data_IF_666466430747
#
_entry.id   IF_666466430747
#
_cell.length_a   1.000
_cell.length_b   1.000
_cell.length_c   1.000
_cell.angle_alpha   90.00
_cell.angle_beta   90.00
_cell.angle_gamma   90.00
#
_symmetry.space_group_name_H-M   'P 1'
#
loop_
_entity.id
_entity.type
_entity.pdbx_description
1 polymer ?
#
# COMPACT_ATOMS: atom_id res chain seq x y z
N UNK A 1 -22.15 22.67 -20.28
CA UNK A 1 -21.92 22.22 -18.78
C UNK A 1 -22.84 20.86 -18.54
N UNK A 2 -21.41 19.72 -17.81
CA UNK A 2 -22.28 18.88 -17.39
C UNK A 2 -20.87 18.68 -15.93
N UNK A 3 -21.59 19.04 -14.83
CA UNK A 3 -21.08 18.71 -13.55
C UNK A 3 -21.07 17.60 -12.79
N UNK A 4 -20.65 16.36 -12.36
CA UNK A 4 -20.57 16.18 -11.23
C UNK A 4 -20.06 14.91 -10.64
N UNK A 5 -19.25 13.83 -12.19
CA UNK A 5 -19.11 12.49 -11.59
C UNK A 5 -17.36 12.55 -11.53
N UNK A 6 -16.50 13.45 -12.09
CA UNK A 6 -15.16 12.70 -11.27
C UNK A 6 -15.34 12.58 -10.09
N UNK A 7 -15.78 11.54 -9.28
CA UNK A 7 -15.87 11.01 -8.15
C UNK A 7 -14.32 10.48 -7.94
N UNK A 8 -14.47 10.64 -6.61
CA UNK A 8 -12.75 9.50 -5.63
C UNK A 8 -12.67 8.73 -6.90
N UNK A 9 -13.27 7.69 -7.25
CA UNK A 9 -13.30 6.17 -7.76
C UNK A 9 -13.17 6.85 -9.28
N UNK A 10 -13.10 7.67 -10.08
CA UNK A 10 -12.81 8.32 -11.33
C UNK A 10 -11.17 9.08 -11.50
N UNK A 11 -10.94 9.50 -10.03
CA UNK A 11 -9.65 9.87 -10.01
C UNK A 11 -8.26 9.15 -9.82
N UNK A 12 -8.97 7.76 -8.89
CA UNK A 12 -8.44 6.85 -8.69
C UNK A 12 -8.18 5.57 -9.92
N UNK A 13 -9.18 5.77 -10.84
CA UNK A 13 -8.92 5.24 -12.05
C UNK A 13 -8.57 5.71 -13.00
N UNK A 14 -8.21 6.94 -12.96
CA UNK A 14 -7.22 7.55 -14.06
C UNK A 14 -5.80 7.85 -13.45
N UNK A 15 -5.41 7.52 -12.45
CA UNK A 15 -3.99 7.11 -11.15
C UNK A 15 -4.03 5.43 -11.97
N UNK A 16 -4.94 4.63 -12.27
CA UNK A 16 -4.71 3.53 -12.72
C UNK A 16 -4.44 3.18 -14.32
N UNK A 17 -4.60 4.36 -14.85
CA UNK A 17 -4.43 3.98 -15.79
C UNK A 17 -3.39 5.00 -16.61
N UNK A 18 -2.37 5.58 -16.51
CA UNK A 18 -1.16 5.95 -16.08
C UNK A 18 -0.55 4.48 -16.24
N UNK A 19 0.29 4.55 -16.82
CA UNK A 19 1.32 2.99 -17.07
C UNK A 19 1.69 2.55 -15.11
N UNK A 20 1.81 3.64 -14.21
CA UNK A 20 1.94 3.10 -12.75
C UNK A 20 0.41 2.80 -11.91
N UNK A 21 -0.54 2.04 -12.61
CA UNK A 21 -1.78 2.00 -12.07
C UNK A 21 -1.64 0.24 -11.36
N UNK A 22 -0.93 -0.52 -12.37
CA UNK A 22 -0.49 -1.59 -12.24
C UNK A 22 0.51 -1.84 -10.97
N UNK A 23 0.99 -0.84 -10.84
CA UNK A 23 2.48 -1.32 -9.52
C UNK A 23 1.35 -0.43 -8.87
N UNK A 24 0.39 0.35 -8.36
CA UNK A 24 -0.39 0.58 -7.27
C UNK A 24 -1.43 -0.67 -7.40
N UNK A 25 -1.42 -0.80 -7.81
CA UNK A 25 -2.75 -2.34 -7.80
C UNK A 25 -1.96 -3.74 -7.39
N UNK A 26 -0.49 -3.70 -7.82
CA UNK A 26 0.17 -4.89 -7.06
C UNK A 26 0.99 -4.34 -5.39
N UNK A 27 0.79 -3.26 -5.50
CA UNK A 27 1.18 -2.77 -3.65
C UNK A 27 -0.24 -3.23 -2.87
N UNK A 28 -1.48 -2.78 -3.14
CA UNK A 28 -2.56 -3.24 -2.63
C UNK A 28 -2.09 -5.04 -2.15
N UNK A 29 -1.75 -5.48 -3.73
CA UNK A 29 -1.94 -6.89 -3.55
C UNK A 29 -1.16 -7.69 -2.59
N UNK A 30 0.08 -6.81 -2.66
CA UNK A 30 1.14 -6.80 -1.44
C UNK A 30 0.47 -6.99 0.15
N UNK A 31 0.04 -5.90 0.04
CA UNK A 31 -0.29 -5.51 1.66
C UNK A 31 -1.53 -6.76 1.90
N UNK A 32 -2.06 -7.04 1.20
CA UNK A 32 -3.45 -7.81 2.05
C UNK A 32 -2.46 -9.30 1.84
N UNK A 33 -1.81 -9.60 1.35
CA UNK A 33 -0.64 -11.05 1.24
C UNK A 33 -0.14 -10.37 2.82
N UNK A 34 0.60 -9.92 3.16
CA UNK A 34 1.03 -8.82 4.52
C UNK A 34 0.45 -9.29 5.38
N UNK A 35 -0.93 -8.61 5.41
CA UNK A 35 -1.86 -8.54 6.33
C UNK A 35 -2.14 -10.16 6.60
N UNK A 36 -2.29 -11.22 5.91
CA UNK A 36 -2.34 -12.70 6.65
C UNK A 36 -1.71 -12.82 6.60
N UNK A 37 -0.19 -12.38 6.51
CA UNK A 37 0.88 -12.85 7.44
C UNK A 37 1.29 -12.51 8.62
N UNK A 38 0.87 -11.66 9.11
CA UNK A 38 0.23 -10.82 10.30
C UNK A 38 -0.06 -11.61 11.12
N UNK A 39 -1.61 -12.40 10.49
CA UNK A 39 -2.47 -12.59 11.10
C UNK A 39 -1.98 -14.03 11.46
N UNK A 40 -1.08 -14.68 10.78
CA UNK A 40 -0.73 -16.34 11.03
C UNK A 40 0.37 -15.85 11.57
N UNK A 41 1.47 -14.94 11.72
CA UNK A 41 2.33 -14.66 12.29
C UNK A 41 1.38 -14.73 13.85
N UNK A 42 0.71 -13.86 14.03
CA UNK A 42 0.17 -13.67 15.28
C UNK A 42 0.06 -14.87 15.86
N UNK A 43 -1.08 -15.78 15.37
CA UNK A 43 -1.56 -17.07 15.57
C UNK A 43 -0.35 -17.87 16.08
N UNK A 44 0.88 -17.44 15.33
CA UNK A 44 1.87 -18.78 15.66
C UNK A 44 2.13 -18.34 16.81
N UNK A 45 2.69 -16.85 17.06
CA UNK A 45 2.40 -16.74 18.40
C UNK A 45 2.68 -16.83 19.84
N UNK A 46 1.22 -16.60 19.79
CA UNK A 46 0.75 -17.76 20.98
C UNK A 46 -0.03 -19.03 21.19
N UNK A 47 0.80 -19.41 19.33
CA UNK A 47 0.58 -21.75 19.90
C UNK A 47 1.65 -22.26 20.10
N UNK A 48 3.03 -21.44 19.75
CA UNK A 48 4.52 -21.90 20.07
C UNK A 48 5.04 -22.24 21.32
N UNK A 49 5.69 -23.05 21.70
CA UNK A 49 6.53 -23.08 23.10
C UNK A 49 7.68 -21.83 22.72
N UNK A 50 7.70 -21.40 24.35
CA UNK A 50 8.27 -19.77 24.71
C UNK A 50 9.57 -19.87 24.34
N UNK A 51 10.40 -21.00 23.49
CA UNK A 51 11.95 -21.11 23.05
C UNK A 51 11.88 -20.52 21.45
N UNK A 52 10.51 -20.46 20.53
CA UNK A 52 10.25 -20.12 19.50
C UNK A 52 9.82 -18.61 19.46
N UNK A 53 8.84 -18.77 20.51
CA UNK A 53 7.85 -17.04 20.52
C UNK A 53 8.99 -16.02 20.29
N UNK A 54 10.96 -16.22 20.55
CA UNK A 54 11.06 -14.76 20.04
C UNK A 54 10.78 -14.45 18.70
N UNK A 55 11.42 -15.66 17.82
CA UNK A 55 10.96 -15.83 16.34
C UNK A 55 10.04 -15.23 15.42
N UNK A 56 9.07 -15.72 15.98
CA UNK A 56 7.53 -15.22 15.50
C UNK A 56 7.18 -14.06 15.84
N UNK A 57 7.48 -13.56 16.76
CA UNK A 57 7.70 -11.88 17.63
C UNK A 57 7.83 -10.82 16.87
N UNK A 58 9.39 -11.59 16.38
CA UNK A 58 10.34 -10.50 15.65
C UNK A 58 9.53 -10.62 14.27
N UNK A 59 9.41 -11.81 13.46
CA UNK A 59 8.64 -11.90 12.42
C UNK A 59 7.50 -11.16 12.03
N UNK A 60 6.43 -11.20 13.42
CA UNK A 60 5.31 -10.41 13.24
C UNK A 60 5.57 -8.89 13.31
N UNK A 61 6.62 -8.12 14.36
CA UNK A 61 6.95 -6.72 13.65
C UNK A 61 7.56 -6.23 12.29
N UNK A 62 8.30 -7.28 12.17
CA UNK A 62 9.07 -7.01 10.44
C UNK A 62 7.74 -6.77 9.30
N UNK A 63 6.73 -7.97 9.40
CA UNK A 63 5.88 -7.77 8.79
C UNK A 63 4.93 -7.07 8.92
N UNK A 64 4.71 -6.28 10.29
CA UNK A 64 3.96 -4.66 10.13
C UNK A 64 4.73 -3.58 9.82
N UNK A 65 5.93 -3.47 10.23
CA UNK A 65 7.02 -2.53 9.36
C UNK A 65 6.76 -2.45 7.94
N UNK A 66 6.72 -4.18 7.49
CA UNK A 66 6.39 -3.71 6.12
C UNK A 66 5.12 -3.47 5.48
N UNK A 67 4.34 -3.71 6.17
CA UNK A 67 2.84 -2.88 5.92
C UNK A 67 2.78 -1.64 5.72
N UNK A 68 3.41 -1.00 6.96
CA UNK A 68 3.73 0.47 7.07
C UNK A 68 3.82 0.99 5.72
N UNK A 69 5.47 0.77 5.84
CA UNK A 69 6.18 0.90 4.66
C UNK A 69 5.78 0.67 3.31
N UNK A 70 4.74 -0.53 2.78
CA UNK A 70 4.26 -0.31 1.68
C UNK A 70 3.24 0.58 1.81
N UNK A 71 2.26 1.19 2.52
CA UNK A 71 0.97 2.16 2.07
C UNK A 71 2.26 3.32 1.90
N UNK A 72 2.91 3.96 2.67
CA UNK A 72 3.60 4.94 2.97
C UNK A 72 4.05 4.74 1.15
N UNK A 73 4.74 3.84 0.82
CA UNK A 73 5.55 3.94 -0.73
C UNK A 73 4.35 4.34 -1.58
N UNK A 74 3.23 3.93 -1.17
CA UNK A 74 1.92 4.05 -2.01
C UNK A 74 1.77 5.56 -2.42
N UNK A 75 1.46 5.80 -0.77
CA UNK A 75 1.30 7.08 -0.72
C UNK A 75 2.17 8.31 -1.23
N UNK A 76 3.70 7.91 -1.25
CA UNK A 76 5.00 8.87 -1.81
C UNK A 76 4.73 8.69 -3.57
N UNK A 77 4.45 7.44 -4.00
CA UNK A 77 4.21 7.53 -5.13
C UNK A 77 3.03 8.34 -5.79
N UNK A 78 1.84 8.18 -5.00
CA UNK A 78 0.86 9.11 -5.59
C UNK A 78 1.08 10.70 -5.46
N UNK A 79 1.64 10.91 -4.90
CA UNK A 79 2.36 12.48 -4.08
C UNK A 79 3.03 13.03 -5.77
N UNK A 80 3.93 12.19 -6.17
CA UNK A 80 5.24 12.52 -6.98
C UNK A 80 4.22 12.31 -8.24
N UNK A 81 3.81 11.69 -8.52
CA UNK A 81 2.80 12.02 -9.96
C UNK A 81 1.90 12.87 -9.32
N UNK A 82 1.05 13.33 -8.57
CA UNK A 82 0.72 14.77 -8.36
C UNK A 82 1.28 15.91 -8.74
N UNK A 83 2.37 16.11 -7.84
CA UNK A 83 3.43 16.99 -7.96
C UNK A 83 3.91 17.07 -9.66
N UNK A 84 3.95 16.23 -10.34
CA UNK A 84 4.13 16.19 -11.47
C UNK A 84 3.31 16.60 -12.60
N UNK A 85 2.47 16.43 -12.23
CA UNK A 85 1.23 16.84 -13.37
C UNK A 85 1.18 18.01 -12.94
N UNK A 86 0.73 19.31 -11.89
CA UNK A 86 1.11 20.47 -11.48
C UNK A 86 2.04 21.39 -11.95
N UNK A 87 3.75 20.48 -11.91
CA UNK A 87 4.45 21.43 -12.96
C UNK A 87 4.15 20.95 -14.44
N UNK A 88 3.85 20.28 -14.96
CA UNK A 88 3.69 20.53 -16.48
C UNK A 88 2.20 21.21 -16.92
N UNK A 89 1.33 21.58 -16.02
CA UNK A 89 -0.10 22.36 -15.96
C UNK A 89 1.22 23.76 -15.89
N UNK A 90 1.74 23.75 -14.93
CA UNK A 90 2.43 25.10 -14.32
C UNK A 90 3.25 25.56 -15.97
N UNK A 91 3.78 24.69 -16.42
CA UNK A 91 4.89 25.37 -17.48
C UNK A 91 4.22 25.43 -18.89
N UNK A 92 3.17 25.22 -18.97
CA UNK A 92 2.02 25.71 -19.82
C UNK A 92 1.15 26.76 -19.84
#
# INVERSE_FOLDING_TARGET
MNNSEQGLFGYLKSGFSSGLGWLISLGYLLAFIFAGLLIFCGYKFFTVAADQQLYWGVCFIVSFIAQVATKLWIFMQTNHNRVMHELRRLKK
#
